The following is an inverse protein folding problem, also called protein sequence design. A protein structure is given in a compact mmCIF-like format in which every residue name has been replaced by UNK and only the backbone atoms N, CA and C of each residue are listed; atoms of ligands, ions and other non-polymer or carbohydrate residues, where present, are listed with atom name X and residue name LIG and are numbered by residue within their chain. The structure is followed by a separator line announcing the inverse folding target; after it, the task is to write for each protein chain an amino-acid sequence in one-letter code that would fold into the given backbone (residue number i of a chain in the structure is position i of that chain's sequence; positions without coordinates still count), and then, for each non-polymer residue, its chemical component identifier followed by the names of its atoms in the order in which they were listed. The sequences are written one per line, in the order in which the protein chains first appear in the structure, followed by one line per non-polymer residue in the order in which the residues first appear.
data_IF_899032660613
#
_entry.id   IF_899032660613
#
_cell.length_a   1.000
_cell.length_b   1.000
_cell.length_c   1.000
_cell.angle_alpha   90.00
_cell.angle_beta   90.00
_cell.angle_gamma   90.00
#
_symmetry.space_group_name_H-M   'P 1'
#
loop_
_entity.id
_entity.type
_entity.pdbx_description
1 polymer ?
#
# COMPACT_ATOMS: atom_id res chain seq x y z
N UNK A 1 2.40 -20.77 10.09
CA UNK A 1 2.83 -20.14 11.70
C UNK A 1 3.17 -19.05 11.40
N UNK A 2 3.71 -18.79 10.23
CA UNK A 2 4.17 -16.89 10.24
C UNK A 2 3.01 -16.14 9.86
N UNK A 3 2.43 -16.75 9.32
CA UNK A 3 1.03 -15.41 9.74
C UNK A 3 0.50 -15.53 10.25
N UNK A 4 0.04 -16.11 10.92
CA UNK A 4 -0.78 -16.26 12.66
C UNK A 4 0.22 -15.29 13.35
N UNK A 5 1.34 -16.15 13.58
CA UNK A 5 2.15 -15.36 14.79
C UNK A 5 3.47 -14.21 14.52
N UNK A 6 3.24 -13.99 13.66
CA UNK A 6 3.96 -12.56 13.05
C UNK A 6 3.05 -11.74 12.44
N UNK A 7 2.34 -12.51 10.96
CA UNK A 7 1.75 -11.02 10.12
C UNK A 7 0.52 -10.57 10.80
N UNK A 8 -0.10 -11.15 11.61
CA UNK A 8 -1.67 -11.19 11.67
C UNK A 8 -1.47 -10.11 13.33
N UNK A 9 -0.83 -10.51 14.09
CA UNK A 9 -0.60 -9.14 15.00
C UNK A 9 0.13 -7.78 15.29
N UNK A 10 1.15 -8.06 14.00
CA UNK A 10 1.56 -6.76 13.35
C UNK A 10 0.84 -5.91 12.72
N UNK A 11 -0.20 -6.55 11.92
CA UNK A 11 -1.03 -5.60 11.12
C UNK A 11 -2.13 -5.49 11.64
N UNK A 12 -2.98 -5.93 12.41
CA UNK A 12 -4.10 -5.78 13.35
C UNK A 12 -4.04 -4.44 13.88
N UNK A 13 -3.44 -3.87 14.88
CA UNK A 13 -3.47 -2.68 15.33
C UNK A 13 -3.71 -1.41 14.27
N UNK A 14 -2.49 -1.47 12.85
CA UNK A 14 -2.60 -0.41 12.09
C UNK A 14 -4.41 -0.74 11.42
N UNK A 15 -4.54 -1.75 10.88
CA UNK A 15 -5.99 -1.77 10.36
C UNK A 15 -7.36 -1.41 11.26
N UNK A 16 -6.94 -1.59 12.46
CA UNK A 16 -7.70 -1.20 13.46
C UNK A 16 -8.05 0.37 13.76
N UNK A 17 -6.60 1.07 13.71
CA UNK A 17 -6.44 2.59 13.69
C UNK A 17 -6.81 3.21 12.60
N UNK A 18 -6.82 2.74 11.30
CA UNK A 18 -7.10 3.17 9.99
C UNK A 18 -8.51 3.26 9.68
N UNK A 19 -9.38 2.28 10.49
CA UNK A 19 -10.77 2.20 10.58
C UNK A 19 -11.12 3.25 11.67
N UNK A 20 -10.58 3.30 12.65
CA UNK A 20 -11.03 4.25 13.44
C UNK A 20 -10.54 5.75 12.75
N UNK A 21 -10.04 6.02 12.31
CA UNK A 21 -9.41 7.15 11.89
C UNK A 21 -10.18 8.04 10.40
N UNK A 22 -10.84 6.51 9.76
CA UNK A 22 -11.80 7.18 9.01
C UNK A 22 -13.27 7.29 9.73
N UNK A 23 -13.38 6.25 10.49
CA UNK A 23 -14.65 6.55 10.85
C UNK A 23 -14.75 8.24 11.74
N UNK A 24 -13.66 8.18 12.10
CA UNK A 24 -13.55 9.54 12.70
C UNK A 24 -13.68 11.29 11.98
N UNK A 25 -13.30 10.91 10.64
CA UNK A 25 -13.58 12.09 9.72
C UNK A 25 -11.64 12.24 9.74
N UNK A 26 -10.92 12.15 10.21
CA UNK A 26 -9.53 12.16 9.56
C UNK A 26 -8.87 12.16 8.02
N UNK A 27 -9.64 11.30 7.51
CA UNK A 27 -9.62 10.97 6.17
C UNK A 27 -10.10 12.30 5.38
N UNK A 28 -11.02 12.99 5.54
CA UNK A 28 -11.95 13.90 4.88
C UNK A 28 -11.05 15.49 5.55
N UNK A 29 -10.53 15.56 7.06
CA UNK A 29 -9.33 16.82 7.47
C UNK A 29 -8.33 16.65 6.40
N UNK A 30 -8.13 15.70 6.57
CA UNK A 30 -6.59 15.45 5.10
C UNK A 30 -6.42 15.87 4.05
N UNK A 31 -8.09 15.37 3.79
CA UNK A 31 -8.33 15.40 2.43
C UNK A 31 -8.30 17.25 1.85
N UNK A 32 -9.37 17.93 2.73
CA UNK A 32 -9.37 19.15 2.61
C UNK A 32 -7.87 20.01 2.74
N UNK A 33 -7.10 19.26 3.75
CA UNK A 33 -5.99 20.16 4.10
C UNK A 33 -4.68 19.78 2.89
N UNK A 34 -4.70 18.63 2.53
CA UNK A 34 -3.03 18.63 1.74
C UNK A 34 -4.03 18.29 0.16
N UNK A 35 -5.24 18.47 -0.02
CA UNK A 35 -5.44 18.84 -1.52
C UNK A 35 -4.64 19.79 -2.60
N UNK A 36 -4.28 21.14 -1.95
CA UNK A 36 -3.64 21.54 -2.90
C UNK A 36 -1.88 20.77 -2.67
N UNK A 37 -1.60 19.94 -2.33
CA UNK A 37 -0.37 19.33 -2.87
C UNK A 37 -0.53 17.91 -3.37
N UNK A 38 -1.31 17.32 -2.97
CA UNK A 38 -1.64 16.19 -3.44
C UNK A 38 -2.13 15.94 -5.48
N UNK A 39 -2.81 17.04 -5.59
CA UNK A 39 -3.44 17.74 -6.65
C UNK A 39 -2.30 17.93 -8.11
N UNK A 40 -1.49 18.65 -7.41
CA UNK A 40 -0.20 19.09 -8.23
C UNK A 40 0.70 17.98 -8.69
N UNK A 41 0.63 17.36 -7.59
CA UNK A 41 1.90 16.37 -7.52
C UNK A 41 1.56 15.02 -8.46
N UNK A 42 0.33 14.69 -7.74
CA UNK A 42 0.12 12.85 -8.13
C UNK A 42 -1.33 13.05 -8.58
N UNK A 43 -2.39 14.17 -8.93
CA UNK A 43 -3.39 14.27 -9.82
C UNK A 43 -4.49 13.67 -9.09
N UNK A 44 -4.24 13.13 -7.85
CA UNK A 44 -5.02 12.65 -6.71
C UNK A 44 -6.14 13.46 -6.13
N UNK A 45 -7.25 13.11 -5.17
CA UNK A 45 -7.80 13.93 -4.44
C UNK A 45 -6.83 13.90 -2.91
N UNK A 46 -6.89 14.93 -2.33
CA UNK A 46 -6.36 14.95 -0.37
C UNK A 46 -6.38 14.03 0.29
N UNK A 47 -7.81 13.37 0.07
CA UNK A 47 -7.93 12.33 1.04
C UNK A 47 -6.94 11.20 0.59
N UNK A 48 -6.66 11.09 -0.73
CA UNK A 48 -5.25 10.13 -1.08
C UNK A 48 -4.06 10.45 0.03
N UNK A 49 -4.15 11.80 0.61
CA UNK A 49 -2.59 11.78 1.94
C UNK A 49 -3.02 10.75 2.69
N UNK A 50 -4.04 10.49 3.23
CA UNK A 50 -4.55 9.56 4.51
C UNK A 50 -3.77 8.37 3.70
N UNK A 51 -4.46 7.75 2.29
CA UNK A 51 -3.66 6.44 2.12
C UNK A 51 -2.05 6.46 2.56
N UNK A 52 -1.92 7.49 1.41
CA UNK A 52 0.15 7.35 1.27
C UNK A 52 0.44 7.51 3.01
N UNK A 53 -0.32 8.10 4.05
CA UNK A 53 0.40 8.15 5.17
C UNK A 53 0.37 6.72 5.85
N UNK A 54 -0.46 6.05 5.62
CA UNK A 54 -0.85 4.75 6.24
C UNK A 54 -0.27 3.69 5.37
N UNK A 55 -0.13 4.05 4.38
CA UNK A 55 0.56 2.88 3.06
C UNK A 55 1.89 2.85 2.98
N UNK A 56 2.50 3.91 3.51
CA UNK A 56 3.95 4.28 3.65
C UNK A 56 4.75 3.70 5.13
N UNK A 57 3.45 3.48 5.81
CA UNK A 57 4.07 3.24 7.51
C UNK A 57 3.82 1.91 7.75
N UNK A 58 2.45 1.27 7.25
CA UNK A 58 2.04 0.04 7.48
C UNK A 58 2.44 -1.23 6.62
N UNK A 59 2.25 -0.45 5.22
CA UNK A 59 3.00 -1.14 4.37
C UNK A 59 1.35 -1.93 3.44
N UNK A 60 1.99 -2.84 2.18
CA UNK A 60 1.02 -3.50 1.85
C UNK A 60 0.44 -4.88 2.17
N UNK A 61 -0.60 -5.28 2.52
CA UNK A 61 -1.92 -4.34 1.52
C UNK A 61 -3.16 -3.11 1.82
N UNK A 62 -2.07 -2.69 3.00
CA UNK A 62 -3.08 -1.36 3.56
C UNK A 62 -2.97 -0.41 2.74
N UNK A 63 -2.54 0.23 2.05
CA UNK A 63 -2.66 0.78 0.81
C UNK A 63 -3.73 0.78 -0.17
N UNK A 64 -3.78 -0.69 -0.75
CA UNK A 64 -4.62 -1.20 -1.39
C UNK A 64 -6.25 -1.08 -0.83
N UNK A 65 -6.39 -1.49 0.14
CA UNK A 65 -7.50 -1.50 0.70
C UNK A 65 -7.95 -0.33 1.59
N UNK A 66 -7.12 0.26 1.51
CA UNK A 66 -7.76 2.08 2.45
C UNK A 66 -8.17 2.82 0.99
N UNK A 67 -7.28 2.76 -0.10
CA UNK A 67 -7.36 3.22 -1.46
C UNK A 67 -8.81 2.50 -2.24
N UNK A 68 -9.77 1.23 -1.95
CA UNK A 68 -10.23 0.76 -2.31
C UNK A 68 -11.52 0.98 -1.47
N UNK A 69 -11.43 1.52 -0.06
CA UNK A 69 -12.30 2.14 0.38
C UNK A 69 -12.82 3.55 0.07
N UNK A 70 -11.57 4.35 0.03
CA UNK A 70 -11.92 5.52 -0.25
C UNK A 70 -12.61 5.41 -1.85
N UNK A 71 -12.60 4.76 -2.95
CA UNK A 71 -13.17 4.71 -4.06
C UNK A 71 -14.74 4.40 -3.66
N UNK A 72 -15.01 3.11 -2.21
CA UNK A 72 -16.32 3.18 -2.66
C UNK A 72 -17.45 3.75 -1.38
N UNK A 73 -16.88 4.75 -0.88
CA UNK A 73 -16.92 6.44 -0.02
C UNK A 73 -17.03 7.53 -1.07
N UNK A 74 -16.89 7.04 -2.71
CA UNK A 74 -17.10 8.15 -3.13
C UNK A 74 -16.05 9.38 -3.13
N UNK A 75 -14.75 8.86 -2.46
CA UNK A 75 -13.50 9.80 -2.12
C UNK A 75 -12.77 9.92 -3.38
N UNK A 76 -12.54 9.47 -4.40
CA UNK A 76 -11.95 9.32 -5.16
C UNK A 76 -12.72 8.71 -6.94
N UNK A 77 -12.24 9.24 -7.76
CA UNK A 77 -12.71 8.17 -8.88
C UNK A 77 -12.38 7.21 -8.80
N UNK A 78 -11.81 6.00 -9.76
CA UNK A 78 -11.35 4.67 -10.68
C UNK A 78 -10.00 5.23 -11.13
N UNK A 79 -9.68 6.06 -11.83
CA UNK A 79 -8.47 6.33 -12.59
C UNK A 79 -7.26 7.44 -10.93
N UNK A 80 -8.29 8.42 -9.96
CA UNK A 80 -7.67 8.29 -9.24
C UNK A 80 -7.15 7.27 -8.16
N UNK A 81 -7.88 6.18 -7.55
CA UNK A 81 -7.82 5.15 -7.08
C UNK A 81 -6.77 4.40 -7.68
N UNK A 82 -6.90 3.91 -9.17
CA UNK A 82 -5.66 3.36 -10.05
C UNK A 82 -4.23 4.08 -10.28
N UNK A 83 -4.21 5.17 -9.52
CA UNK A 83 -2.71 5.60 -9.62
C UNK A 83 -2.66 5.79 -8.00
N UNK A 84 -3.27 6.37 -6.91
CA UNK A 84 -3.00 6.12 -5.35
C UNK A 84 -2.54 4.90 -5.17
N UNK A 85 -3.13 3.81 -5.93
CA UNK A 85 -2.74 2.35 -5.12
C UNK A 85 -1.68 1.94 -5.96
N UNK A 86 -1.11 2.46 -6.91
CA UNK A 86 0.01 1.93 -7.57
C UNK A 86 1.50 2.38 -7.03
N UNK A 87 1.47 3.88 -6.29
CA UNK A 87 2.39 4.25 -5.60
C UNK A 87 2.42 4.24 -3.78
N UNK A 88 1.24 3.83 -3.50
CA UNK A 88 1.04 3.76 -1.89
C UNK A 88 1.06 2.37 -1.49
N UNK A 89 0.67 1.25 -2.37
CA UNK A 89 0.96 -0.15 -1.83
C UNK A 89 2.24 -0.91 -1.91
N UNK A 90 3.09 -0.28 -0.92
CA UNK A 90 4.16 -0.28 -0.80
C UNK A 90 4.98 -1.33 0.48
N UNK A 91 5.63 -1.59 0.50
CA UNK A 91 6.61 -2.36 1.86
C UNK A 91 6.58 -1.41 2.95
N UNK A 92 6.65 -1.70 4.34
CA UNK A 92 6.88 -1.23 5.21
C UNK A 92 8.39 -1.11 5.52
N UNK A 93 8.45 0.28 6.50
CA UNK A 93 10.10 0.19 7.00
C UNK A 93 10.09 -1.23 7.56
N UNK A 94 9.40 -1.23 8.63
CA UNK A 94 9.80 -2.43 9.81
C UNK A 94 10.04 -3.72 8.72
N UNK A 95 9.37 -4.08 7.82
CA UNK A 95 9.52 -4.97 6.38
C UNK A 95 11.58 -4.77 5.76
N UNK A 96 11.18 -3.60 5.37
CA UNK A 96 12.74 -3.57 4.56
C UNK A 96 13.74 -3.12 5.67
N UNK A 97 13.53 -2.70 6.78
CA UNK A 97 15.08 -2.15 8.10
C UNK A 97 15.37 -4.03 8.75
N UNK A 98 13.86 -4.08 8.82
CA UNK A 98 14.05 -5.44 10.28
C UNK A 98 14.13 -6.51 9.31
N UNK A 99 13.17 -7.11 8.47
CA UNK A 99 13.32 -8.41 7.80
C UNK A 99 14.26 -8.21 7.12
N UNK A 100 14.34 -7.35 5.86
CA UNK A 100 15.37 -7.84 5.06
C UNK A 100 16.88 -7.49 5.11
N UNK A 101 17.14 -6.11 5.70
CA UNK A 101 18.27 -5.90 5.97
C UNK A 101 19.13 -6.53 6.97
N UNK A 102 18.17 -6.76 7.94
CA UNK A 102 19.16 -7.04 9.05
C UNK A 102 18.86 -8.71 9.19
N UNK A 103 17.54 -9.32 8.73
CA UNK A 103 17.25 -10.82 8.99
C UNK A 103 17.87 -11.39 8.36
N UNK A 104 17.41 -10.47 6.50
CA UNK A 104 18.38 -11.26 5.29
C UNK A 104 19.83 -11.15 4.96
N UNK A 105 20.19 -10.07 5.22
CA UNK A 105 21.11 -9.52 4.26
C UNK A 105 22.54 -9.60 5.53
N UNK A 106 21.97 -9.58 6.99
CA UNK A 106 22.91 -9.42 8.15
C UNK A 106 23.30 -7.89 8.02
N UNK A 107 22.69 -7.06 7.64
CA UNK A 107 23.81 -5.46 6.99
C UNK A 107 22.28 -4.39 7.93
N UNK A 108 22.76 -3.48 8.76
CA UNK A 108 21.56 -2.67 9.14
C UNK A 108 21.75 -1.54 7.95
N UNK A 109 22.69 -1.30 7.38
CA UNK A 109 22.76 -0.15 6.63
C UNK A 109 22.56 -0.25 5.35
N UNK A 110 22.45 -1.59 4.74
CA UNK A 110 21.65 -1.69 3.24
C UNK A 110 20.34 -1.20 3.10
N UNK A 111 19.73 -1.73 4.82
CA UNK A 111 18.33 -0.90 4.92
C UNK A 111 17.71 0.57 4.38
N UNK A 112 18.67 1.36 4.84
CA UNK A 112 18.78 2.46 4.60
C UNK A 112 18.19 3.27 3.20
N UNK A 113 19.34 2.09 2.78
CA UNK A 113 19.52 2.41 1.03
C UNK A 113 18.50 1.60 0.33
N UNK A 114 17.71 0.44 0.42
CA UNK A 114 16.80 -0.10 -0.20
C UNK A 114 15.21 0.19 0.27
N UNK A 115 15.16 0.79 1.31
CA UNK A 115 14.38 2.02 1.78
C UNK A 115 13.82 3.28 0.92
N UNK A 116 15.39 3.51 1.35
CA UNK A 116 15.22 4.98 0.27
C UNK A 116 15.20 4.75 -0.82
N UNK A 117 15.79 3.80 -1.93
CA UNK A 117 15.31 3.72 -3.19
C UNK A 117 14.11 2.95 -3.44
N UNK A 118 13.38 2.36 -2.67
CA UNK A 118 11.55 2.05 -2.71
C UNK A 118 11.09 2.84 -2.73
N UNK A 119 10.70 3.69 -1.61
CA UNK A 119 9.90 5.08 -1.11
C UNK A 119 10.51 6.14 -2.49
N UNK A 120 11.69 6.25 -2.95
CA UNK A 120 11.75 7.67 -4.17
C UNK A 120 11.16 6.95 -5.11
N UNK A 121 11.76 5.56 -5.53
CA UNK A 121 11.03 4.74 -6.69
C UNK A 121 9.65 4.92 -6.68
N UNK A 122 8.46 4.80 -5.75
CA UNK A 122 7.16 4.55 -5.30
C UNK A 122 7.04 6.33 -5.78
N UNK A 123 7.50 7.56 -5.32
CA UNK A 123 7.26 8.88 -5.31
C UNK A 123 7.02 8.96 -6.73
N UNK A 124 8.31 8.96 -7.46
CA UNK A 124 8.76 9.04 -8.58
C UNK A 124 7.82 8.25 -9.30
N UNK A 125 7.75 7.08 -9.17
CA UNK A 125 5.94 6.34 -10.23
C UNK A 125 5.05 7.04 -10.11
N UNK A 126 4.80 7.38 -8.58
CA UNK A 126 3.23 8.78 -8.61
C UNK A 126 3.31 9.95 -9.28
N UNK A 127 4.48 10.37 -9.43
CA UNK A 127 4.52 11.67 -10.35
C UNK A 127 4.53 11.29 -11.46
N UNK A 128 4.88 10.05 -12.57
CA UNK A 128 5.06 9.70 -13.72
C UNK A 128 3.26 9.34 -14.11
N UNK A 129 2.96 8.65 -13.23
CA UNK A 129 1.10 8.67 -13.11
C UNK A 129 0.30 9.53 -13.10
N UNK A 130 0.67 10.50 -12.59
CA UNK A 130 0.12 11.44 -12.54
C UNK A 130 -0.48 11.88 -14.44
N UNK A 131 0.02 11.42 -15.26
CA UNK A 131 -0.24 11.67 -16.31
C UNK A 131 -1.04 10.30 -17.06
N UNK A 132 -1.32 9.47 -16.48
CA UNK A 132 -2.03 8.48 -16.93
C UNK A 132 -3.41 8.60 -16.81
N UNK A 133 -4.23 8.20 -17.84
CA UNK A 133 -6.01 8.57 -18.29
C UNK A 133 -6.38 10.16 -17.69
N UNK A 134 -5.76 10.81 -17.94
CA UNK A 134 -5.80 12.68 -17.91
C UNK A 134 -7.22 12.76 -18.20
N UNK A 135 -7.57 12.25 -20.01
CA UNK A 135 -8.61 12.60 -20.19
C UNK A 135 -9.83 12.18 -19.49
N UNK A 136 -9.93 11.03 -18.56
CA UNK A 136 -11.53 10.37 -17.97
C UNK A 136 -10.98 11.61 -16.59
N UNK A 137 -11.94 12.23 -16.71
CA UNK A 137 -12.22 13.32 -15.26
C UNK A 137 -13.28 13.22 -15.00
N UNK A 138 -13.83 11.93 -14.41
CA UNK A 138 -15.14 12.22 -12.88
C UNK A 138 -14.65 13.54 -12.25
N UNK A 139 -15.35 14.15 -12.36
CA UNK A 139 -14.80 15.60 -11.86
C UNK A 139 -16.28 15.32 -10.57
N UNK A 140 -15.22 15.37 -9.37
CA UNK A 140 -15.28 15.14 -8.03
C UNK A 140 -15.63 16.54 -7.60
N UNK A 141 -16.61 16.96 -6.73
CA UNK A 141 -16.50 18.59 -6.55
C UNK A 141 -15.02 18.95 -5.78
N UNK A 142 -14.35 19.71 -6.42
CA UNK A 142 -13.22 20.14 -6.00
C UNK A 142 -14.11 21.07 -4.96
N UNK A 143 -12.71 21.03 -3.67
CA UNK A 143 -13.31 21.57 -2.19
C UNK A 143 -12.81 23.29 -2.38
N UNK A 144 -13.75 23.84 -2.77
CA UNK A 144 -13.03 25.44 -3.14
C UNK A 144 -12.37 25.66 -1.85
N UNK A 145 -11.04 25.97 -2.21
CA UNK A 145 -9.90 26.60 -1.41
C UNK A 145 -10.50 27.99 -1.26
N UNK A 146 -11.55 27.88 -0.47
CA UNK A 146 -11.94 29.39 0.37
C UNK A 146 -11.01 29.69 1.77
N UNK A 147 -10.67 30.92 1.79
CA UNK A 147 -10.42 31.38 3.24
C UNK A 147 -10.06 30.51 4.54
N UNK A 148 -8.94 30.00 4.92
CA UNK A 148 -9.12 29.18 5.81
C UNK A 148 -8.93 27.48 6.22
N UNK A 149 -8.18 26.96 5.48
CA UNK A 149 -7.85 25.85 5.09
C UNK A 149 -7.99 25.00 5.86
N UNK A 150 -7.21 25.36 7.08
CA UNK A 150 -7.30 24.36 8.58
C UNK A 150 -8.71 24.76 9.12
N UNK A 151 -9.45 25.19 9.04
CA UNK A 151 -10.66 26.07 9.34
C UNK A 151 -11.58 24.91 8.70
N UNK A 152 -11.49 25.11 7.23
CA UNK A 152 -12.58 24.23 5.96
C UNK A 152 -12.03 23.08 6.76
N UNK A 153 -10.94 22.35 6.67
CA UNK A 153 -10.78 21.11 6.78
C UNK A 153 -11.23 20.37 8.53
N UNK A 154 -10.97 21.35 9.26
CA UNK A 154 -11.67 21.13 10.35
C UNK A 154 -13.27 21.08 10.93
N UNK A 155 -13.88 21.64 10.50
CA UNK A 155 -15.75 21.68 9.75
C UNK A 155 -15.96 20.65 9.13
N UNK A 156 -15.26 20.12 7.91
CA UNK A 156 -15.43 19.18 6.98
C UNK A 156 -15.57 18.03 8.25
N UNK A 157 -14.33 17.85 8.82
CA UNK A 157 -14.09 16.41 10.18
C UNK A 157 -15.41 16.54 11.12
N UNK A 158 -15.55 17.85 11.81
CA UNK A 158 -16.66 17.79 12.58
C UNK A 158 -18.21 17.58 11.90
N UNK A 159 -18.10 18.20 10.98
CA UNK A 159 -19.62 17.52 9.77
C UNK A 159 -19.70 16.19 9.49
N UNK A 160 -18.58 15.30 9.32
CA UNK A 160 -18.85 13.76 9.02
C UNK A 160 -19.01 13.11 10.36
N UNK A 161 -18.43 13.52 11.36
CA UNK A 161 -18.66 13.51 13.11
C UNK A 161 -19.41 13.57 13.54
N UNK A 162 -20.21 14.53 13.31
CA UNK A 162 -21.91 15.07 13.56
C UNK A 162 -22.92 14.33 12.55
N UNK A 163 -22.82 13.49 11.54
CA UNK A 163 -23.71 12.62 10.32
C UNK A 163 -23.18 11.08 10.66
N UNK A 164 -22.00 10.66 12.18
CA UNK A 164 -22.17 9.53 12.26
C UNK A 164 -22.42 9.28 13.47
N UNK A 165 -23.89 8.42 13.24
CA UNK A 165 -24.91 8.32 14.62
C UNK A 165 -24.92 7.09 15.27
N UNK A 166 -23.87 6.24 15.25
CA UNK A 166 -23.25 4.88 15.67
C UNK A 166 -22.65 5.16 17.45
N UNK A 167 -23.03 4.97 18.07
CA UNK A 167 -22.27 4.73 19.40
C UNK A 167 -20.62 4.69 18.97
N UNK A 168 -19.71 4.79 20.21
CA UNK A 168 -18.43 4.89 20.00
C UNK A 168 -17.84 3.42 20.05
N UNK A 169 -18.83 2.28 21.11
CA UNK A 169 -18.54 0.87 21.38
C UNK A 169 -19.14 0.48 19.89
N UNK A 170 -19.97 0.99 19.18
CA UNK A 170 -20.42 -0.17 17.75
C UNK A 170 -19.16 0.49 16.65
N UNK A 171 -18.58 1.66 16.54
CA UNK A 171 -17.56 2.56 15.92
C UNK A 171 -16.27 1.04 16.44
N UNK A 172 -16.10 1.16 17.39
CA UNK A 172 -15.01 0.24 17.85
C UNK A 172 -14.84 -1.14 17.37
N UNK A 173 -16.53 -1.50 17.84
CA UNK A 173 -16.48 -3.05 17.21
C UNK A 173 -16.57 -3.28 16.11
N UNK A 174 -16.93 -2.55 15.20
CA UNK A 174 -17.20 -2.97 13.51
C UNK A 174 -15.67 -2.72 12.93
N UNK A 175 -14.83 -1.86 13.59
CA UNK A 175 -13.28 -1.59 13.37
C UNK A 175 -12.50 -2.60 13.39
N UNK A 176 -12.62 -3.08 14.52
CA UNK A 176 -12.33 -4.47 15.05
C UNK A 176 -12.85 -6.00 14.10
N UNK A 177 -13.88 -6.03 13.89
CA UNK A 177 -14.38 -6.62 12.70
C UNK A 177 -14.02 -6.56 11.75
N UNK A 178 -14.19 -5.70 11.14
CA UNK A 178 -13.53 -5.15 9.56
C UNK A 178 -11.98 -5.44 9.83
N UNK A 179 -11.44 -5.21 10.31
CA UNK A 179 -9.52 -5.70 10.48
C UNK A 179 -9.57 -6.81 10.71
N UNK A 180 -9.98 -7.54 11.51
CA UNK A 180 -10.08 -8.94 11.65
C UNK A 180 -10.02 -9.99 10.22
N UNK A 181 -11.41 -9.73 9.64
CA UNK A 181 -12.09 -10.12 8.40
C UNK A 181 -11.16 -9.77 6.79
N UNK A 182 -10.55 -8.32 7.25
CA UNK A 182 -9.47 -8.18 5.94
C UNK A 182 -8.09 -8.92 6.24
N UNK A 183 -7.96 -9.01 7.84
CA UNK A 183 -6.76 -10.02 7.92
C UNK A 183 -7.15 -11.33 7.40
N UNK A 184 -7.98 -11.95 7.70
CA UNK A 184 -8.14 -13.17 7.08
C UNK A 184 -8.13 -13.51 5.70
N UNK A 185 -8.99 -12.51 4.99
CA UNK A 185 -8.89 -12.60 4.02
C UNK A 185 -7.28 -12.58 3.09
N UNK A 186 -6.85 -11.88 3.91
CA UNK A 186 -5.57 -12.06 3.19
C UNK A 186 -4.18 -12.43 3.46
N UNK A 187 -4.68 -13.77 4.29
CA UNK A 187 -3.94 -14.82 4.85
C UNK A 187 -4.80 -16.14 3.63
N UNK A 188 -6.11 -16.05 3.44
CA UNK A 188 -5.99 -16.65 2.46
C UNK A 188 -5.67 -16.82 1.32
N UNK A 189 -5.49 -15.13 0.60
CA UNK A 189 -4.28 -15.10 -0.50
C UNK A 189 -3.06 -15.80 -0.20
N UNK A 190 -2.59 -15.17 0.70
CA UNK A 190 -1.12 -15.62 1.05
C UNK A 190 -0.85 -17.17 1.43
N UNK A 191 -1.76 -17.92 1.72
CA UNK A 191 -1.93 -19.34 2.13
C UNK A 191 -1.97 -19.91 0.13
N UNK A 192 -3.02 -19.14 -0.48
CA UNK A 192 -3.38 -19.63 -2.06
C UNK A 192 -1.86 -19.23 -2.73
N UNK A 193 -1.57 -18.38 -2.58
CA UNK A 193 0.06 -17.86 -3.91
C UNK A 193 0.95 -18.48 -3.27
N UNK A 194 1.17 -18.88 -1.68
CA UNK A 194 2.06 -19.48 -1.40
C UNK A 194 2.02 -21.34 -2.31
N UNK A 195 1.07 -21.95 -1.88
CA UNK A 195 0.83 -22.97 -2.69
C UNK A 195 0.99 -23.03 -4.41
N UNK A 196 0.29 -22.06 -4.95
CA UNK A 196 0.71 -22.04 -6.47
C UNK A 196 2.15 -21.60 -6.66
N UNK A 197 2.93 -21.10 -6.19
CA UNK A 197 4.44 -21.13 -5.82
C UNK A 197 4.80 -22.34 -6.08
N UNK A 198 4.97 -22.95 -4.77
CA UNK A 198 5.35 -24.36 -4.30
C UNK A 198 4.91 -25.42 -5.63
N UNK A 199 3.60 -24.95 -6.50
CA UNK A 199 3.51 -25.76 -7.65
C UNK A 199 4.44 -25.91 -8.88
N UNK A 200 4.40 -24.34 -9.42
CA UNK A 200 5.65 -23.74 -10.21
C UNK A 200 6.32 -23.94 -9.84
N UNK A 201 6.80 -24.27 -8.64
CA UNK A 201 8.68 -24.78 -8.30
C UNK A 201 8.57 -26.04 -8.96
N UNK A 202 7.61 -26.91 -8.46
CA UNK A 202 7.84 -28.78 -8.66
C UNK A 202 7.90 -28.49 -10.81
N UNK A 203 6.65 -28.25 -11.35
CA UNK A 203 6.37 -28.19 -12.56
C UNK A 203 8.09 -28.01 -13.08
N UNK A 204 8.86 -27.03 -12.31
CA UNK A 204 10.08 -26.52 -13.29
C UNK A 204 9.91 -25.42 -13.80
N UNK A 205 8.54 -24.68 -13.73
CA UNK A 205 8.00 -23.41 -14.27
C UNK A 205 9.27 -22.21 -13.97
N UNK A 206 9.67 -22.24 -12.27
CA UNK A 206 10.90 -21.60 -11.93
C UNK A 206 12.00 -21.04 -12.69
N UNK A 207 12.00 -22.35 -12.73
CA UNK A 207 13.88 -22.14 -13.31
C UNK A 207 14.10 -22.34 -15.41
N UNK A 208 12.29 -22.64 -15.68
CA UNK A 208 11.89 -22.34 -17.10
C UNK A 208 12.27 -20.47 -17.52
N UNK A 209 11.52 -19.98 -16.17
CA UNK A 209 11.51 -18.79 -16.00
C UNK A 209 12.87 -17.59 -15.79
N UNK A 210 13.68 -18.57 -15.13
CA UNK A 210 15.17 -18.14 -15.23
C UNK A 210 16.16 -18.69 -16.13
N UNK A 211 15.52 -19.31 -16.93
CA UNK A 211 16.47 -19.52 -18.34
C UNK A 211 16.11 -18.74 -19.35
N UNK A 212 14.73 -17.98 -19.29
CA UNK A 212 14.47 -17.13 -20.15
C UNK A 212 15.24 -15.88 -19.98
N UNK A 213 15.11 -15.66 -17.90
CA UNK A 213 15.92 -14.10 -17.98
C UNK A 213 17.00 -14.05 -18.02
N UNK A 214 17.73 -15.37 -18.22
CA UNK A 214 19.05 -15.50 -18.22
C UNK A 214 19.56 -14.75 -19.72
N UNK A 215 19.05 -15.14 -20.99
CA UNK A 215 19.26 -15.03 -21.92
C UNK A 215 19.22 -13.21 -22.60
N UNK A 216 18.39 -12.62 -21.44
CA UNK A 216 18.89 -11.14 -21.37
C UNK A 216 19.35 -10.66 -20.30
N UNK A 217 19.79 -11.09 -18.96
CA UNK A 217 20.64 -10.80 -17.43
C UNK A 217 21.87 -11.16 -17.62
N UNK A 218 22.45 -12.46 -18.61
CA UNK A 218 23.44 -12.75 -18.65
C UNK A 218 24.51 -11.78 -19.40
N UNK A 219 24.44 -11.65 -20.69
CA UNK A 219 24.61 -10.01 -21.38
C UNK A 219 25.13 -8.81 -20.84
N UNK A 220 24.17 -8.91 -19.79
CA UNK A 220 24.43 -7.59 -18.78
C UNK A 220 24.80 -7.63 -17.73
N UNK A 221 25.96 -9.02 -18.00
CA UNK A 221 27.13 -9.20 -16.40
C UNK A 221 26.52 -9.73 -15.09
N UNK A 222 25.20 -10.42 -15.02
CA UNK A 222 24.48 -10.95 -13.93
C UNK A 222 24.96 -12.29 -13.95
N UNK A 223 25.36 -12.50 -12.45
CA UNK A 223 26.05 -14.02 -12.25
C UNK A 223 24.50 -15.04 -12.41
N UNK A 224 24.65 -16.16 -13.26
CA UNK A 224 24.11 -16.94 -13.35
C UNK A 224 23.08 -17.54 -11.84
N UNK A 225 23.86 -17.41 -10.65
CA UNK A 225 23.21 -18.19 -9.39
C UNK A 225 22.40 -16.53 -9.03
N UNK A 226 22.10 -15.92 -9.68
CA UNK A 226 20.88 -14.53 -9.29
C UNK A 226 19.74 -14.85 -9.85
N UNK A 227 20.13 -15.83 -11.51
CA UNK A 227 18.87 -16.00 -11.92
C UNK A 227 17.66 -16.86 -11.37
N UNK A 228 17.50 -17.65 -10.84
CA UNK A 228 16.54 -18.44 -9.71
C UNK A 228 16.25 -17.34 -9.03
N UNK A 229 16.56 -16.61 -7.97
CA UNK A 229 16.26 -15.89 -7.16
C UNK A 229 15.81 -14.77 -7.70
N UNK A 230 15.81 -14.10 -9.00
CA UNK A 230 15.04 -13.21 -9.33
C UNK A 230 13.81 -13.77 -10.18
N UNK A 231 13.80 -15.24 -10.85
CA UNK A 231 12.52 -15.86 -11.39
C UNK A 231 12.10 -15.96 -10.25
N UNK A 232 12.01 -16.47 -8.65
CA UNK A 232 10.80 -16.74 -7.69
C UNK A 232 10.67 -15.20 -7.08
N UNK A 233 11.52 -14.37 -6.88
CA UNK A 233 11.04 -13.25 -6.66
C UNK A 233 10.38 -12.41 -7.34
N UNK A 234 9.87 -13.02 -8.76
CA UNK A 234 9.26 -12.16 -9.35
C UNK A 234 7.82 -12.72 -8.56
N UNK A 235 7.22 -13.27 -8.30
CA UNK A 235 6.35 -14.38 -7.49
C UNK A 235 6.00 -13.85 -5.99
N UNK A 236 7.32 -13.88 -5.61
CA UNK A 236 7.36 -13.67 -4.11
C UNK A 236 8.76 -13.26 -3.68
N UNK A 237 9.02 -12.05 -3.05
CA UNK A 237 10.40 -11.68 -3.04
C UNK A 237 10.55 -12.21 -1.84
N UNK A 238 10.19 -12.57 -0.60
CA UNK A 238 10.84 -13.22 0.58
C UNK A 238 11.56 -14.75 0.08
N UNK A 239 10.79 -15.00 -1.03
CA UNK A 239 11.63 -16.48 -1.27
C UNK A 239 12.94 -16.10 -2.28
N UNK A 240 12.49 -15.29 -3.30
CA UNK A 240 14.08 -14.57 -3.90
C UNK A 240 14.93 -14.06 -3.45
N UNK A 241 14.80 -13.69 -1.63
CA UNK A 241 15.85 -12.79 -1.14
C UNK A 241 16.36 -14.11 -0.61
N UNK A 242 15.95 -15.14 -0.21
CA UNK A 242 16.48 -16.45 0.67
C UNK A 242 17.33 -17.49 -0.22
N UNK A 243 17.29 -17.56 -1.39
CA UNK A 243 18.51 -17.67 -2.80
C UNK A 243 19.37 -17.37 -3.10
#
# INVERSE_FOLDING_TARGET
KTWWNIVFPALLPFFIASELLMSFGVVHFMGVLLEPVMRPLFNVPGAGSFVMAIGYTSGYPIGSMVTARLRAEGLCSRVEAERLMSFTNNSSPLFMLGAVAVGMFNNPATGVIIAGAHYLSNLVLGFILRFYARSERERFPNTCLRKGLLRSALHRMLQVQRQENRPLGKIMGDAVRNAVTNLLNIGGFIILFAVIIQLLFHVGFINTLAGVLGIFLLPLGFSPEILPALGSGFFEMTIGSRL
#
